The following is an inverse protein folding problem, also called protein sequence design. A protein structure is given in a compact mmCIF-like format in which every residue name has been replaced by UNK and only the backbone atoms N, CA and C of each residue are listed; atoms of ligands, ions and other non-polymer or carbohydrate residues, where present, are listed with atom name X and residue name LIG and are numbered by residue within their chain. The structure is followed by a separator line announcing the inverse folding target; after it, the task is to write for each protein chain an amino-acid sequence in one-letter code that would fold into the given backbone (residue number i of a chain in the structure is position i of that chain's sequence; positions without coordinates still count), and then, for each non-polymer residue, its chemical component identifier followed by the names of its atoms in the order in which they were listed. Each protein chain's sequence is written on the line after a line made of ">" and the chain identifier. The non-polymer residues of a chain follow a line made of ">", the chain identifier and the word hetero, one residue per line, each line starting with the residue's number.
data_IF_953802667010
#
_entry.id   IF_953802667010
#
_cell.length_a   1.000
_cell.length_b   1.000
_cell.length_c   1.000
_cell.angle_alpha   90.00
_cell.angle_beta   90.00
_cell.angle_gamma   90.00
#
_symmetry.space_group_name_H-M   'P 1'
#
loop_
_entity.id
_entity.type
_entity.pdbx_description
1 polymer ?
#
# COMPACT_ATOMS: atom_id res chain seq x y z
N UNK A 1 -10.44 10.61 -4.36
CA UNK A 1 -10.39 9.94 -2.93
C UNK A 1 -10.92 8.80 -3.22
N UNK A 2 -9.73 7.76 -3.23
CA UNK A 2 -10.09 6.68 -3.40
C UNK A 2 -10.16 5.63 -2.16
N UNK A 3 -10.57 4.52 -2.40
CA UNK A 3 -10.35 3.80 -1.56
C UNK A 3 -10.28 1.82 -2.24
N UNK A 4 -9.24 1.07 -1.94
CA UNK A 4 -9.19 -0.26 -1.68
C UNK A 4 -9.75 -1.05 -0.09
N UNK A 5 -9.87 -2.49 -0.90
CA UNK A 5 -10.40 -3.15 0.23
C UNK A 5 -10.01 -4.58 -0.29
N UNK A 6 -9.05 -5.38 1.04
CA UNK A 6 -8.68 -6.73 1.18
C UNK A 6 -9.32 -7.44 1.79
N UNK A 7 -9.51 -8.81 2.29
CA UNK A 7 -10.14 -9.61 3.01
C UNK A 7 -8.64 -11.01 3.25
N UNK A 8 -8.46 -10.78 4.40
CA UNK A 8 -7.56 -11.71 5.26
C UNK A 8 -8.01 -12.73 6.38
N UNK A 9 -7.47 -13.63 6.76
CA UNK A 9 -7.44 -14.23 7.78
C UNK A 9 -6.12 -14.27 8.60
N UNK A 10 -6.41 -13.49 10.03
CA UNK A 10 -5.19 -13.91 10.43
C UNK A 10 -4.83 -14.02 12.18
N UNK A 11 -3.49 -14.80 12.75
CA UNK A 11 -3.56 -14.71 13.61
C UNK A 11 -3.90 -16.25 13.80
N UNK A 12 -3.03 -17.24 15.19
CA UNK A 12 -3.32 -18.68 15.87
C UNK A 12 -5.06 -19.10 15.90
N UNK A 13 -5.37 -17.64 16.40
CA UNK A 13 -7.15 -18.10 16.94
C UNK A 13 -8.17 -17.85 15.66
N UNK A 14 -7.45 -17.43 14.61
CA UNK A 14 -8.04 -17.07 13.08
C UNK A 14 -9.25 -16.26 13.13
N UNK A 15 -9.00 -15.45 12.67
CA UNK A 15 -9.57 -13.85 13.03
C UNK A 15 -10.05 -13.37 11.24
N UNK A 16 -10.94 -13.02 11.09
CA UNK A 16 -11.38 -12.40 9.75
C UNK A 16 -10.95 -10.98 10.07
N UNK A 17 -10.24 -10.55 9.17
CA UNK A 17 -9.63 -9.20 9.18
C UNK A 17 -9.84 -7.91 7.72
N UNK A 18 -10.53 -6.74 7.39
CA UNK A 18 -10.25 -6.64 6.32
C UNK A 18 -9.01 -5.59 6.86
N UNK A 19 -8.45 -4.90 5.59
CA UNK A 19 -6.88 -4.07 5.12
C UNK A 19 -7.90 -3.06 4.63
N UNK A 20 -7.93 -1.94 4.92
CA UNK A 20 -8.64 -1.10 4.15
C UNK A 20 -7.67 0.02 3.89
N UNK A 21 -7.00 0.15 2.46
CA UNK A 21 -6.58 1.52 2.27
C UNK A 21 -6.88 2.52 1.39
N UNK A 22 -6.80 3.64 1.67
CA UNK A 22 -7.64 4.95 1.65
C UNK A 22 -6.42 5.91 1.29
N UNK A 23 -6.70 6.47 -0.14
CA UNK A 23 -5.50 7.30 -0.56
C UNK A 23 -6.66 8.68 -0.54
N UNK A 24 -5.92 9.32 0.64
CA UNK A 24 -6.81 11.05 0.25
C UNK A 24 -5.97 11.99 -0.40
N UNK A 25 -6.67 13.02 -1.00
CA UNK A 25 -6.53 14.00 -1.60
C UNK A 25 -4.97 14.72 -1.38
N UNK A 26 -3.79 14.66 -1.91
CA UNK A 26 -2.83 15.12 -1.45
C UNK A 26 -1.52 13.79 -1.36
N UNK A 27 -2.54 12.74 -1.63
CA UNK A 27 -1.52 11.31 -1.78
C UNK A 27 -1.18 10.51 -0.51
N UNK A 28 -1.38 11.42 0.64
CA UNK A 28 -1.48 10.08 1.84
C UNK A 28 -2.24 9.06 1.73
N UNK A 29 -1.48 7.95 2.04
CA UNK A 29 -2.22 6.76 1.81
C UNK A 29 -2.11 6.14 3.63
N UNK A 30 -3.66 6.06 4.00
CA UNK A 30 -3.59 5.59 5.13
C UNK A 30 -4.51 3.84 5.08
N UNK A 31 -3.85 2.66 5.95
CA UNK A 31 -4.17 1.27 5.78
C UNK A 31 -4.36 1.31 7.84
N UNK A 32 -5.84 0.58 7.44
CA UNK A 32 -6.36 0.30 8.57
C UNK A 32 -6.95 -1.19 8.65
N UNK A 33 -6.61 -1.45 9.47
CA UNK A 33 -6.90 -2.82 9.60
C UNK A 33 -8.31 -2.96 10.68
N UNK A 34 -9.47 -3.87 10.23
CA UNK A 34 -10.77 -3.47 10.86
C UNK A 34 -11.15 -5.33 10.94
N UNK A 35 -11.50 -5.32 12.31
CA UNK A 35 -12.26 -7.07 12.79
C UNK A 35 -13.53 -7.17 11.60
N UNK A 36 -13.68 -7.92 10.76
CA UNK A 36 -14.81 -8.22 9.83
C UNK A 36 -16.26 -9.19 10.57
N UNK A 37 -16.13 -8.98 11.73
CA UNK A 37 -17.42 -9.29 12.39
C UNK A 37 -18.01 -7.90 12.75
N UNK A 38 -17.54 -7.16 13.39
CA UNK A 38 -18.14 -5.91 14.12
C UNK A 38 -17.42 -4.54 13.88
N UNK A 39 -16.37 -4.75 12.67
CA UNK A 39 -16.21 -3.50 12.21
C UNK A 39 -14.94 -2.70 13.71
N UNK A 40 -14.93 -3.43 14.43
CA UNK A 40 -13.21 -2.89 15.50
C UNK A 40 -12.02 -2.41 14.60
N UNK A 41 -11.86 -1.47 14.89
CA UNK A 41 -10.28 -0.77 14.53
C UNK A 41 -9.57 -1.97 14.95
N UNK A 42 -8.74 -2.30 14.51
CA UNK A 42 -7.18 -3.18 15.16
C UNK A 42 -6.04 -2.93 15.11
N UNK A 43 -5.95 -1.47 14.10
CA UNK A 43 -4.69 -0.84 14.03
C UNK A 43 -4.47 -0.04 12.66
N UNK A 44 -4.08 0.91 12.80
CA UNK A 44 -3.74 1.81 11.63
C UNK A 44 -2.53 2.65 11.19
N UNK A 45 -1.87 2.43 10.58
CA UNK A 45 -0.18 3.56 10.36
C UNK A 45 -0.19 4.31 9.32
N UNK A 46 -0.28 5.35 9.01
CA UNK A 46 0.02 6.27 7.96
C UNK A 46 1.14 5.88 7.12
N UNK A 47 1.13 5.57 6.09
CA UNK A 47 2.23 5.74 5.33
C UNK A 47 2.20 7.31 5.05
N UNK A 48 3.32 7.88 5.41
CA UNK A 48 3.76 8.95 4.45
C UNK A 48 4.22 8.20 3.06
N UNK A 49 3.79 8.69 1.78
CA UNK A 49 4.96 8.47 0.45
C UNK A 49 5.48 9.03 0.55
N UNK A 50 6.56 9.23 0.99
CA UNK A 50 7.84 9.92 0.40
C UNK A 50 7.90 9.59 -1.36
N UNK A 51 7.77 10.31 -1.60
CA UNK A 51 7.85 10.34 -3.37
C UNK A 51 9.03 9.65 -4.21
N UNK A 52 9.01 8.12 -4.12
CA UNK A 52 9.80 7.26 -4.28
C UNK A 52 9.66 5.72 -5.08
N UNK A 53 8.84 5.53 -5.48
CA UNK A 53 9.10 4.32 -6.92
C UNK A 53 8.40 4.90 -8.21
N UNK A 54 9.68 5.41 -8.33
CA UNK A 54 9.50 5.67 -10.28
C UNK A 54 10.26 4.57 -10.95
N UNK A 55 9.87 3.00 -10.97
CA UNK A 55 10.15 1.84 -11.53
C UNK A 55 11.67 2.72 -12.43
N UNK A 56 12.66 2.22 -12.10
CA UNK A 56 13.84 2.90 -13.18
C UNK A 56 13.23 1.74 -14.27
N UNK A 57 12.98 2.46 -15.57
CA UNK A 57 13.28 1.84 -16.48
C UNK A 57 15.09 1.65 -16.97
N UNK A 58 15.52 0.34 -16.71
CA UNK A 58 16.44 -0.05 -17.05
C UNK A 58 16.72 0.18 -18.55
N UNK A 59 17.38 1.46 -18.93
CA UNK A 59 17.68 1.51 -20.47
C UNK A 59 19.37 1.95 -20.42
N UNK A 60 20.09 1.26 -20.22
CA UNK A 60 22.12 1.14 -20.59
C UNK A 60 21.89 0.05 -21.37
N UNK A 61 22.43 0.90 -22.28
CA UNK A 61 23.64 0.35 -23.36
C UNK A 61 23.59 1.55 -24.38
N UNK A 62 24.51 2.85 -24.16
CA UNK A 62 26.05 3.03 -24.39
C UNK A 62 26.69 3.34 -25.62
N UNK A 63 26.67 4.97 -25.56
CA UNK A 63 27.00 5.22 -27.24
C UNK A 63 28.74 5.25 -27.01
N UNK A 64 29.34 4.97 -28.10
CA UNK A 64 30.67 5.07 -28.45
C UNK A 64 31.32 4.98 -29.40
N UNK A 65 31.43 5.63 -30.18
CA UNK A 65 32.58 5.30 -31.20
C UNK A 65 32.75 5.91 -32.71
N UNK A 66 32.92 7.50 -32.36
CA UNK A 66 33.50 8.02 -33.33
C UNK A 66 34.51 7.61 -34.46
N UNK A 67 34.22 7.59 -35.80
CA UNK A 67 35.25 7.30 -36.86
C UNK A 67 35.06 5.90 -37.57
#
# INVERSE_FOLDING_TARGET
>A
MDVELERGYEGRGGRWVYEIKVLRTGGALIKLKVDARDGTVLGGKPRDHAAGERPASSRTHRETGER
#
